data_IF_978547113370
#
_entry.id   IF_978547113370
#
_cell.length_a   1.000
_cell.length_b   1.000
_cell.length_c   1.000
_cell.angle_alpha   90.00
_cell.angle_beta   90.00
_cell.angle_gamma   90.00
#
_symmetry.space_group_name_H-M   'P 1'
#
loop_
_entity.id
_entity.type
_entity.pdbx_description
1 polymer ?
#
# COMPACT_ATOMS: atom_id res chain seq x y z
N UNK A 1 21.46 -17.70 2.01
CA UNK A 1 23.78 -17.58 1.49
C UNK A 1 24.17 -16.99 2.31
N UNK A 2 23.64 -16.20 2.95
CA UNK A 2 24.31 -15.63 4.24
C UNK A 2 24.93 -16.62 5.86
N UNK A 3 23.72 -17.58 6.02
CA UNK A 3 24.02 -18.11 6.86
C UNK A 3 25.16 -19.59 6.33
N UNK A 4 25.07 -19.72 5.18
CA UNK A 4 25.86 -20.85 4.47
C UNK A 4 27.58 -20.16 4.27
N UNK A 5 27.52 -18.72 3.93
CA UNK A 5 29.17 -17.90 3.94
C UNK A 5 28.86 -17.74 5.37
N UNK A 6 28.48 -17.59 6.54
CA UNK A 6 28.76 -17.58 7.79
C UNK A 6 29.49 -18.70 8.67
N UNK A 7 28.54 -19.88 7.71
CA UNK A 7 29.16 -21.34 8.69
C UNK A 7 30.30 -21.70 7.93
N UNK A 8 30.86 -21.54 6.96
CA UNK A 8 31.59 -21.78 6.03
C UNK A 8 31.72 -22.97 5.15
N UNK A 9 30.43 -23.15 4.56
CA UNK A 9 30.11 -24.45 4.03
C UNK A 9 30.68 -24.53 2.49
N UNK A 10 31.30 -24.80 2.27
CA UNK A 10 32.41 -25.13 0.56
C UNK A 10 31.57 -25.68 -0.17
N UNK A 11 31.24 -27.05 0.34
CA UNK A 11 31.21 -28.55 -0.54
C UNK A 11 29.57 -29.21 0.10
N UNK A 12 29.29 -30.00 -0.87
CA UNK A 12 28.28 -30.38 -0.85
C UNK A 12 28.51 -32.05 -0.92
N UNK A 13 28.36 -32.72 0.64
CA UNK A 13 28.96 -34.44 0.42
C UNK A 13 28.12 -35.43 -0.21
N UNK A 14 26.95 -35.04 -0.47
CA UNK A 14 25.60 -36.15 -0.94
C UNK A 14 25.20 -35.34 -2.61
N UNK A 15 25.48 -36.25 -3.21
CA UNK A 15 24.30 -35.83 -4.37
C UNK A 15 23.49 -35.49 -3.94
N UNK A 16 23.04 -34.14 -4.96
CA UNK A 16 21.51 -33.13 -4.91
C UNK A 16 20.96 -34.17 -5.86
N UNK A 17 19.66 -35.05 -5.57
CA UNK A 17 19.18 -36.16 -6.02
C UNK A 17 17.64 -35.42 -6.09
N UNK A 18 17.44 -34.11 -6.22
CA UNK A 18 16.08 -33.26 -6.06
C UNK A 18 15.50 -33.44 -8.03
N UNK A 19 13.67 -33.89 -7.56
CA UNK A 19 13.25 -33.48 -9.10
C UNK A 19 13.25 -32.62 -8.75
N UNK A 20 13.35 -31.95 -10.43
CA UNK A 20 12.62 -29.91 -10.86
C UNK A 20 11.27 -30.33 -10.81
N UNK A 21 11.02 -29.81 -9.88
CA UNK A 21 9.52 -29.04 -9.77
C UNK A 21 8.92 -27.92 -10.71
N UNK A 22 7.84 -28.05 -11.03
CA UNK A 22 7.47 -26.57 -11.70
C UNK A 22 7.16 -25.91 -11.29
N UNK A 23 7.93 -24.11 -11.78
CA UNK A 23 7.51 -22.99 -11.30
C UNK A 23 5.94 -22.69 -11.41
N UNK A 24 5.14 -22.39 -10.05
CA UNK A 24 4.05 -21.77 -10.45
C UNK A 24 3.92 -20.42 -10.47
N UNK A 25 3.10 -19.76 -11.59
CA UNK A 25 3.36 -18.90 -11.94
C UNK A 25 1.65 -17.80 -12.02
N UNK A 26 0.70 -18.72 -11.42
CA UNK A 26 -0.48 -17.97 -12.16
C UNK A 26 -1.16 -16.74 -11.69
N UNK A 27 -0.34 -16.29 -10.03
CA UNK A 27 -1.01 -15.34 -9.48
C UNK A 27 -0.09 -14.20 -10.13
N UNK A 28 -0.63 -12.82 -9.88
CA UNK A 28 -0.84 -11.56 -10.80
C UNK A 28 0.32 -10.94 -10.37
N UNK A 29 1.04 -10.90 -8.79
CA UNK A 29 2.14 -10.48 -7.79
C UNK A 29 2.86 -10.88 -7.51
N UNK A 30 2.76 -12.55 -6.94
CA UNK A 30 4.07 -13.59 -6.34
C UNK A 30 4.13 -14.74 -7.87
N UNK A 31 5.55 -14.85 -7.88
CA UNK A 31 5.87 -16.22 -8.25
C UNK A 31 6.24 -17.21 -6.88
N UNK A 32 6.24 -18.29 -7.42
CA UNK A 32 6.36 -19.77 -6.51
C UNK A 32 7.26 -20.81 -7.05
N UNK A 33 8.75 -20.60 -6.78
CA UNK A 33 9.65 -21.52 -7.06
C UNK A 33 9.95 -22.26 -6.29
N UNK A 34 9.50 -23.98 -6.47
CA UNK A 34 9.32 -24.61 -5.16
C UNK A 34 10.72 -25.50 -4.96
N UNK A 35 11.81 -25.43 -5.99
CA UNK A 35 12.88 -26.14 -6.30
C UNK A 35 13.87 -25.16 -5.16
N UNK A 36 13.47 -23.68 -5.08
CA UNK A 36 14.44 -23.21 -4.00
C UNK A 36 13.60 -23.46 -2.33
N UNK A 37 12.85 -23.85 -1.84
CA UNK A 37 12.13 -24.10 -1.19
C UNK A 37 12.65 -24.89 0.26
N UNK A 38 12.77 -24.48 1.22
CA UNK A 38 13.44 -25.24 1.94
C UNK A 38 12.86 -25.80 3.36
N UNK A 39 11.41 -25.56 3.21
CA UNK A 39 10.35 -26.17 3.98
C UNK A 39 10.23 -25.93 5.31
N UNK A 40 11.42 -24.71 5.66
CA UNK A 40 10.99 -23.83 7.00
C UNK A 40 9.61 -23.50 7.39
N UNK A 41 8.26 -23.76 6.73
CA UNK A 41 6.92 -23.31 7.32
C UNK A 41 6.78 -21.78 7.30
N UNK A 42 7.49 -20.95 6.92
CA UNK A 42 7.73 -19.00 7.63
C UNK A 42 6.28 -18.77 6.76
N UNK A 43 6.17 -19.57 5.48
CA UNK A 43 4.83 -18.64 4.62
C UNK A 43 3.89 -19.32 5.09
N UNK A 44 3.83 -20.56 5.67
CA UNK A 44 2.74 -21.38 5.94
C UNK A 44 2.12 -20.18 7.37
N UNK A 45 3.04 -20.27 8.25
CA UNK A 45 2.72 -19.34 9.21
C UNK A 45 2.37 -17.99 9.32
N UNK A 46 3.06 -17.27 8.15
CA UNK A 46 2.63 -15.57 7.59
C UNK A 46 1.51 -16.07 7.06
N UNK A 47 0.80 -16.77 6.37
CA UNK A 47 -0.42 -16.37 6.02
C UNK A 47 -1.82 -17.01 7.18
N UNK A 48 -1.46 -17.59 7.98
CA UNK A 48 -1.98 -18.44 8.72
C UNK A 48 -1.99 -17.55 10.15
N UNK A 49 -1.06 -17.48 10.70
CA UNK A 49 -1.21 -16.48 12.12
C UNK A 49 -1.07 -15.08 11.66
N UNK A 50 -0.66 -14.66 10.67
CA UNK A 50 -0.37 -12.70 10.36
C UNK A 50 -1.36 -12.28 9.84
N UNK A 51 -1.95 -12.95 8.57
CA UNK A 51 -2.97 -12.99 7.79
C UNK A 51 -3.91 -13.46 7.69
N UNK A 52 -4.40 -14.44 8.89
CA UNK A 52 -5.55 -15.50 8.90
C UNK A 52 -6.27 -15.98 7.50
N UNK A 53 -5.38 -16.16 6.77
CA UNK A 53 -6.23 -16.35 5.37
C UNK A 53 -5.87 -18.02 5.21
N UNK A 54 -5.12 -18.59 5.87
CA UNK A 54 -4.73 -20.11 6.09
C UNK A 54 -4.63 -20.97 4.62
N UNK A 55 -4.09 -20.08 3.32
CA UNK A 55 -3.95 -20.54 1.91
C UNK A 55 -3.02 -21.41 2.13
N UNK A 56 -2.00 -21.38 2.64
CA UNK A 56 -0.85 -21.88 2.36
C UNK A 56 -0.48 -23.30 3.46
N UNK A 57 -0.27 -24.51 3.08
CA UNK A 57 0.11 -25.47 3.95
C UNK A 57 1.39 -26.96 3.82
N UNK A 58 1.50 -27.24 4.44
CA UNK A 58 2.92 -28.17 4.19
C UNK A 58 1.53 -29.53 3.81
N UNK A 59 1.75 -29.70 2.46
CA UNK A 59 1.19 -31.59 1.86
C UNK A 59 2.37 -32.56 1.59
N UNK A 60 2.11 -33.65 1.79
CA UNK A 60 2.21 -34.87 1.75
C UNK A 60 3.08 -35.48 3.29
N UNK A 61 4.32 -36.29 3.37
CA UNK A 61 5.36 -36.17 3.88
C UNK A 61 6.48 -36.87 3.79
N UNK A 62 7.73 -36.71 4.37
CA UNK A 62 8.79 -37.06 4.39
C UNK A 62 9.35 -36.19 3.29
N UNK A 63 10.56 -36.84 2.53
CA UNK A 63 11.03 -36.33 1.46
C UNK A 63 9.96 -35.78 0.00
N UNK A 64 8.68 -36.14 0.34
CA UNK A 64 7.77 -36.07 -0.62
C UNK A 64 7.05 -34.53 -0.53
N UNK A 65 7.10 -34.05 0.70
CA UNK A 65 6.66 -32.82 1.06
C UNK A 65 6.76 -31.77 0.67
N UNK A 66 5.40 -30.56 0.50
CA UNK A 66 5.72 -29.16 -0.61
C UNK A 66 4.97 -28.31 0.13
N UNK A 67 4.91 -27.52 0.26
CA UNK A 67 4.46 -26.06 0.06
C UNK A 67 2.74 -26.14 -0.73
N UNK A 68 1.66 -26.56 -0.68
CA UNK A 68 0.91 -26.48 -1.24
C UNK A 68 0.12 -25.09 -0.69
N UNK A 69 -1.01 -24.65 -2.10
CA UNK A 69 -2.31 -23.94 -1.58
C UNK A 69 -3.27 -24.04 -2.06
N UNK A 70 -3.86 -23.89 -0.71
CA UNK A 70 -5.91 -24.80 -1.30
C UNK A 70 -5.55 -26.57 -1.11
N UNK A 71 -6.46 -26.55 -1.78
CA UNK A 71 -5.95 -28.36 -2.22
C UNK A 71 -4.78 -29.10 -3.20
N UNK A 72 -3.83 -28.35 -3.12
CA UNK A 72 -2.72 -28.14 -4.46
C UNK A 72 -3.57 -27.63 -5.48
N UNK A 73 -3.88 -26.47 -5.67
CA UNK A 73 -4.91 -25.41 -6.50
C UNK A 73 -3.46 -24.69 -6.88
N UNK A 74 -3.69 -24.14 -8.00
CA UNK A 74 -2.75 -22.45 -8.60
C UNK A 74 -3.09 -21.80 -7.54
N UNK A 75 -2.16 -20.41 -7.04
CA UNK A 75 -2.10 -19.58 -6.18
C UNK A 75 -3.17 -18.67 -6.71
N UNK A 76 -3.62 -18.16 -7.64
CA UNK A 76 -4.88 -17.54 -8.23
C UNK A 76 -6.36 -18.47 -8.32
N UNK A 77 -6.30 -19.37 -8.24
CA UNK A 77 -7.62 -20.04 -7.91
C UNK A 77 -7.84 -20.27 -6.42
N UNK A 78 -7.22 -19.89 -5.97
CA UNK A 78 -7.30 -19.95 -3.99
C UNK A 78 -7.65 -18.78 -3.90
N UNK A 79 -8.23 -18.83 -2.04
CA UNK A 79 -8.72 -17.36 -1.62
C UNK A 79 -7.43 -16.69 -1.40
N UNK A 80 -5.71 -15.89 -2.02
CA UNK A 80 -5.17 -15.37 -1.67
C UNK A 80 -5.49 -14.50 -1.63
N UNK A 81 -5.35 -13.52 -1.01
CA UNK A 81 -5.91 -11.73 -0.80
C UNK A 81 -4.55 -11.41 -1.74
N UNK A 82 -3.28 -12.21 -1.69
CA UNK A 82 -2.09 -11.09 -1.88
C UNK A 82 -1.30 -10.34 -1.74
N UNK A 83 -1.61 -10.64 -0.30
CA UNK A 83 -1.14 -9.65 0.52
C UNK A 83 0.40 -9.45 0.72
N UNK A 84 1.18 -10.98 0.08
CA UNK A 84 2.03 -10.88 0.19
C UNK A 84 3.44 -10.72 1.24
N UNK A 85 2.41 -11.31 2.80
CA UNK A 85 3.24 -11.31 4.06
C UNK A 85 4.38 -13.18 3.44
N UNK A 86 3.81 -13.72 2.97
CA UNK A 86 4.50 -14.69 2.68
C UNK A 86 5.69 -14.60 1.73
N UNK A 87 5.79 -13.60 0.90
CA UNK A 87 6.73 -13.10 0.01
C UNK A 87 7.85 -12.54 1.22
N UNK A 88 7.37 -11.64 2.01
CA UNK A 88 8.47 -11.16 3.01
C UNK A 88 9.32 -11.68 4.21
N UNK A 89 8.20 -13.25 4.29
CA UNK A 89 9.08 -14.32 5.23
C UNK A 89 9.70 -15.46 4.70
N UNK A 90 9.54 -15.31 3.17
CA UNK A 90 10.38 -16.42 2.38
C UNK A 90 12.08 -15.84 2.36
N UNK A 91 13.02 -16.71 3.14
CA UNK A 91 14.15 -16.66 3.09
C UNK A 91 15.12 -17.25 1.76
N UNK A 92 14.74 -17.88 1.02
CA UNK A 92 15.02 -18.49 -0.18
C UNK A 92 14.92 -17.89 -1.53
N UNK A 93 13.96 -16.75 -1.16
CA UNK A 93 13.42 -16.48 -2.61
C UNK A 93 12.83 -17.74 -3.46
N UNK A 94 12.02 -18.68 -2.98
CA UNK A 94 10.88 -19.50 -2.84
C UNK A 94 9.85 -18.58 -3.29
N UNK A 95 9.46 -18.21 -2.78
CA UNK A 95 8.31 -16.86 -3.09
C UNK A 95 9.14 -15.52 -3.26
N UNK A 96 8.73 -15.35 -4.44
CA UNK A 96 9.40 -13.71 -4.73
C UNK A 96 7.76 -12.62 -5.57
N UNK A 97 8.21 -11.80 -5.36
CA UNK A 97 8.04 -10.56 -5.93
C UNK A 97 7.94 -10.65 -7.61
N UNK A 98 6.87 -10.46 -8.48
CA UNK A 98 7.07 -10.42 -10.24
C UNK A 98 8.04 -9.62 -10.87
N UNK A 99 7.50 -8.09 -10.06
CA UNK A 99 7.26 -6.98 -10.28
C UNK A 99 9.11 -6.53 -10.14
N UNK A 100 9.52 -7.11 -9.01
CA UNK A 100 10.92 -7.11 -8.40
C UNK A 100 12.04 -8.15 -9.08
N UNK A 101 11.49 -9.03 -10.26
CA UNK A 101 12.14 -10.23 -10.04
C UNK A 101 13.39 -9.26 -11.25
N UNK A 102 14.59 -9.70 -10.74
CA UNK A 102 15.62 -8.93 -11.94
C UNK A 102 15.75 -7.69 -12.49
N UNK A 103 15.20 -7.20 -11.83
CA UNK A 103 15.47 -5.30 -11.12
C UNK A 103 16.82 -5.06 -10.25
N UNK A 104 17.44 -5.94 -9.76
CA UNK A 104 18.69 -5.92 -8.63
C UNK A 104 18.86 -6.89 -7.79
N UNK A 105 19.36 -6.89 -7.29
CA UNK A 105 20.23 -7.23 -5.92
C UNK A 105 19.48 -6.06 -4.66
N UNK A 106 19.26 -7.05 -3.47
CA UNK A 106 19.12 -6.44 -2.08
C UNK A 106 19.83 -5.06 -2.01
N UNK A 107 21.39 -5.11 -1.80
CA UNK A 107 22.39 -4.16 -1.98
C UNK A 107 22.23 -2.99 -2.52
N UNK A 108 21.64 -3.18 -3.71
CA UNK A 108 21.45 -1.87 -4.23
C UNK A 108 20.77 -1.46 -4.71
N UNK A 109 19.44 -1.31 -3.34
CA UNK A 109 18.59 -0.38 -3.84
C UNK A 109 18.26 0.57 -2.31
N UNK A 110 18.20 1.42 -2.86
CA UNK A 110 18.11 2.74 -1.82
C UNK A 110 16.95 1.97 -1.07
N UNK A 111 16.87 2.33 1.12
CA UNK A 111 15.75 1.88 1.49
C UNK A 111 15.40 3.33 1.82
N UNK A 112 13.84 3.54 1.68
CA UNK A 112 13.57 4.74 2.03
C UNK A 112 12.18 4.32 3.23
N UNK A 113 12.33 4.53 4.48
CA UNK A 113 10.70 4.65 4.61
C UNK A 113 9.93 5.31 4.93
N UNK A 114 8.44 5.16 5.04
CA UNK A 114 7.57 5.81 4.30
C UNK A 114 6.09 5.65 5.33
N UNK A 115 4.83 6.31 5.10
CA UNK A 115 3.52 5.73 5.05
C UNK A 115 2.99 5.83 4.10
N UNK A 116 2.02 4.52 3.90
CA UNK A 116 1.31 3.85 2.58
C UNK A 116 0.18 5.10 2.48
N UNK A 117 -0.30 5.61 1.24
CA UNK A 117 -1.34 6.01 0.96
C UNK A 117 -2.81 6.40 0.84
N UNK A 118 -2.92 5.05 1.01
CA UNK A 118 -4.23 4.24 0.54
C UNK A 118 -5.16 4.61 1.89
N UNK A 119 -5.79 3.41 2.53
CA UNK A 119 -6.32 3.97 3.44
C UNK A 119 -6.38 4.70 4.50
N UNK A 120 -6.85 4.90 5.58
CA UNK A 120 -6.16 5.66 6.90
C UNK A 120 -5.94 4.79 8.18
N UNK A 121 -5.47 3.58 7.57
CA UNK A 121 -4.78 3.01 8.89
C UNK A 121 -3.37 3.60 8.97
N UNK A 122 -2.60 3.88 7.85
CA UNK A 122 -1.38 4.83 8.12
C UNK A 122 0.02 3.53 7.90
N UNK A 123 -0.14 2.43 7.57
CA UNK A 123 0.40 1.32 7.83
C UNK A 123 2.27 2.37 7.31
N UNK A 124 3.05 1.59 7.80
CA UNK A 124 4.77 1.91 7.68
C UNK A 124 5.05 1.22 6.41
N UNK A 125 5.72 1.68 5.80
CA UNK A 125 6.74 0.71 4.22
C UNK A 125 7.96 1.39 4.00
N UNK A 126 8.53 0.08 3.64
CA UNK A 126 10.27 0.63 3.65
C UNK A 126 10.07 0.83 1.87
N UNK A 127 10.06 1.22 0.71
CA UNK A 127 10.67 1.54 -0.49
C UNK A 127 12.02 1.20 -0.70
N UNK A 128 12.26 -0.16 -1.77
CA UNK A 128 12.85 -0.34 -2.19
C UNK A 128 13.29 -0.04 -3.60
N UNK A 129 14.39 1.11 -3.66
CA UNK A 129 14.47 2.40 -4.74
C UNK A 129 15.45 2.15 -5.07
N UNK A 130 14.92 2.21 -7.01
CA UNK A 130 16.91 1.64 -8.01
C UNK A 130 16.13 2.54 -9.22
N UNK A 131 17.32 3.54 -9.60
CA UNK A 131 17.04 4.23 -10.58
C UNK A 131 16.15 5.19 -10.99
N UNK A 132 15.81 5.71 -9.22
CA UNK A 132 14.52 6.29 -9.12
C UNK A 132 12.65 5.52 -9.40
N UNK A 133 12.91 4.39 -9.29
CA UNK A 133 11.92 3.46 -9.55
C UNK A 133 11.67 2.64 -8.12
N UNK A 134 10.49 2.76 -8.01
CA UNK A 134 10.36 2.16 -6.52
C UNK A 134 10.18 0.30 -7.27
N UNK A 135 11.33 -0.39 -6.49
CA UNK A 135 11.14 -1.97 -6.84
C UNK A 135 10.86 -2.63 -6.11
N UNK A 136 10.04 -2.39 -5.24
CA UNK A 136 9.34 -3.65 -4.41
C UNK A 136 9.42 -2.68 -2.75
N UNK A 137 8.09 -3.41 -2.41
CA UNK A 137 7.94 -2.56 -0.81
C UNK A 137 7.58 -3.71 0.20
N UNK A 138 8.18 -3.36 0.96
CA UNK A 138 8.47 -4.26 2.48
C UNK A 138 7.29 -3.14 3.58
N UNK A 139 7.00 -3.82 4.78
CA UNK A 139 6.03 -3.80 5.65
C UNK A 139 7.50 -3.45 6.68
N UNK A 140 7.39 -2.10 7.09
CA UNK A 140 8.62 -2.17 8.19
C UNK A 140 7.81 -3.15 9.51
N UNK A 141 9.10 -4.02 10.00
CA UNK A 141 8.58 -5.11 10.85
C UNK A 141 8.41 -4.36 12.65
N UNK A 142 9.26 -3.00 12.65
CA UNK A 142 8.23 -2.74 14.11
C UNK A 142 8.11 -1.64 14.31
N UNK A 143 7.28 -1.24 12.90
CA UNK A 143 6.39 0.43 12.60
C UNK A 143 5.20 0.11 12.75
N UNK A 144 4.51 1.20 13.43
CA UNK A 144 2.85 1.19 13.81
C UNK A 144 2.21 1.54 13.05
N UNK A 145 1.24 0.77 12.82
CA UNK A 145 0.44 0.33 13.31
C UNK A 145 0.40 -1.16 12.67
N UNK A 146 1.03 -1.40 11.46
CA UNK A 146 1.17 -2.86 10.68
C UNK A 146 2.29 -3.72 11.01
N UNK A 147 3.22 -3.42 12.05
CA UNK A 147 4.30 -4.45 12.44
C UNK A 147 4.61 -5.61 11.38
N UNK A 148 5.12 -4.77 10.04
CA UNK A 148 5.61 -5.56 9.41
C UNK A 148 4.37 -6.11 7.92
N UNK A 149 2.75 -6.61 8.38
CA UNK A 149 2.41 -6.82 7.70
C UNK A 149 1.64 -5.61 6.70
N UNK A 150 1.49 -6.08 5.32
CA UNK A 150 0.64 -5.10 4.18
C UNK A 150 -0.35 -5.88 3.46
N UNK A 151 -1.45 -4.92 3.04
CA UNK A 151 -2.31 -5.37 2.18
C UNK A 151 -2.16 -5.25 0.94
N UNK A 152 -2.22 -5.93 -0.48
CA UNK A 152 -2.23 -6.30 -1.68
C UNK A 152 -1.61 -4.91 -1.95
N UNK A 153 -2.20 -3.31 -1.46
CA UNK A 153 -2.30 -2.26 -2.02
C UNK A 153 -0.76 -1.65 -1.88
N UNK A 154 -0.49 -1.10 -0.96
CA UNK A 154 0.60 -1.10 0.23
C UNK A 154 1.99 -1.89 -0.75
N UNK A 155 1.22 -3.40 -0.60
CA UNK A 155 2.73 -4.41 -1.15
C UNK A 155 3.00 -3.91 -2.43
N UNK A 156 1.98 -3.37 -3.40
CA UNK A 156 2.29 -4.04 -5.14
C UNK A 156 1.76 -2.77 -5.41
N UNK A 157 0.50 -2.17 -5.25
CA UNK A 157 0.05 -1.40 -5.74
C UNK A 157 0.56 0.24 -6.42
N UNK A 158 2.09 0.66 -5.32
CA UNK A 158 2.41 1.77 -5.84
C UNK A 158 2.92 1.97 -7.55
N UNK A 159 2.63 1.32 -8.17
CA UNK A 159 3.22 1.43 -9.86
C UNK A 159 2.97 2.67 -10.62
N UNK A 160 1.86 3.30 -10.00
CA UNK A 160 1.04 4.20 -10.65
C UNK A 160 1.57 5.15 -10.74
N UNK A 161 2.72 5.46 -9.69
CA UNK A 161 3.53 6.86 -9.70
C UNK A 161 4.89 6.91 -11.11
N UNK A 162 5.06 5.84 -12.09
CA UNK A 162 5.14 5.23 -13.37
C UNK A 162 4.72 5.04 -13.85
N UNK A 163 3.50 5.27 -14.45
CA UNK A 163 2.44 5.14 -15.38
C UNK A 163 2.28 5.89 -16.71
N UNK A 164 2.63 5.92 -17.48
CA UNK A 164 2.70 6.72 -18.65
C UNK A 164 1.41 7.57 -18.78
N UNK A 165 0.73 7.86 -18.38
CA UNK A 165 -0.67 7.99 -18.30
C UNK A 165 -0.76 9.75 -17.29
N UNK A 166 0.80 9.15 -16.09
CA UNK A 166 0.94 10.50 -15.66
C UNK A 166 0.96 11.67 -15.86
N UNK A 167 0.13 12.93 -15.57
CA UNK A 167 0.52 13.93 -16.17
C UNK A 167 1.90 14.70 -15.67
N UNK A 168 3.02 15.44 -16.40
CA UNK A 168 4.03 15.56 -15.75
C UNK A 168 4.42 16.61 -15.96
N UNK A 169 3.49 17.52 -17.21
CA UNK A 169 3.25 19.55 -17.11
C UNK A 169 1.65 19.98 -17.21
N UNK A 170 1.68 21.22 -16.76
CA UNK A 170 0.69 21.64 -16.63
C UNK A 170 -0.06 21.75 -18.34
N UNK A 171 -1.53 21.52 -18.05
CA UNK A 171 -2.74 21.20 -19.48
C UNK A 171 -3.69 22.38 -19.42
N UNK A 172 -3.42 23.33 -20.49
CA UNK A 172 -4.63 24.17 -20.38
C UNK A 172 -5.88 24.38 -21.82
N UNK A 173 -6.84 24.11 -21.36
CA UNK A 173 -8.23 23.49 -22.33
C UNK A 173 -8.54 24.68 -23.12
N UNK A 174 -7.47 24.53 -24.73
CA UNK A 174 -8.08 25.45 -26.09
C UNK A 174 -8.70 24.95 -26.47
N UNK A 175 -10.08 25.79 -27.26
CA UNK A 175 -11.21 25.28 -28.17
C UNK A 175 -11.51 23.67 -28.00
N UNK A 176 -11.55 23.35 -26.51
CA UNK A 176 -12.08 22.34 -25.88
C UNK A 176 -10.82 21.01 -26.22
N UNK A 177 -10.22 21.15 -26.29
CA UNK A 177 -9.03 20.50 -26.18
C UNK A 177 -7.67 20.22 -25.61
N UNK A 178 -7.25 19.98 -24.23
CA UNK A 178 -5.91 19.88 -23.68
C UNK A 178 -4.40 19.63 -24.48
N UNK A 179 -4.17 21.06 -23.88
CA UNK A 179 -2.57 21.40 -24.71
C UNK A 179 -1.85 21.86 -23.51
N UNK A 180 0.07 21.49 -23.70
CA UNK A 180 0.71 21.52 -22.54
C UNK A 180 1.04 23.35 -22.72
N UNK A 181 1.60 23.36 -21.45
CA UNK A 181 1.18 24.64 -20.81
C UNK A 181 2.98 24.80 -19.99
N UNK A 182 3.34 25.92 -19.74
CA UNK A 182 4.34 26.40 -19.13
C UNK A 182 3.78 26.25 -17.66
N UNK A 183 4.65 26.18 -16.48
CA UNK A 183 3.98 26.67 -15.05
C UNK A 183 3.38 28.33 -15.27
N UNK A 184 4.44 29.18 -15.63
CA UNK A 184 3.86 30.43 -16.09
C UNK A 184 2.82 30.79 -16.48
N UNK A 185 2.49 30.03 -17.66
CA UNK A 185 1.06 30.48 -18.46
C UNK A 185 0.15 29.76 -17.84
N UNK A 186 0.02 28.70 -17.19
CA UNK A 186 -1.01 28.00 -16.40
C UNK A 186 -1.08 29.14 -15.01
N UNK A 187 -0.54 29.45 -14.19
CA UNK A 187 -0.35 30.04 -12.78
C UNK A 187 -1.56 31.32 -13.24
N UNK A 188 -1.05 32.02 -14.17
CA UNK A 188 -0.68 33.47 -14.27
C UNK A 188 -2.48 33.63 -15.19
N UNK A 189 -3.09 32.01 -15.81
CA UNK A 189 -4.29 32.38 -16.32
C UNK A 189 -5.29 31.67 -15.08
N UNK A 190 -4.79 31.01 -14.39
CA UNK A 190 -5.89 30.44 -13.15
C UNK A 190 -6.21 32.15 -12.32
N UNK A 191 -4.70 32.59 -11.98
CA UNK A 191 -4.93 34.05 -11.35
C UNK A 191 -5.92 35.13 -11.68
N UNK A 192 -5.78 35.08 -13.05
CA UNK A 192 -6.94 36.38 -13.85
C UNK A 192 -8.04 35.91 -13.81
N UNK A 193 -7.88 34.87 -14.04
CA UNK A 193 -9.30 33.95 -14.10
C UNK A 193 -10.13 34.17 -12.69
N UNK A 194 -9.42 33.72 -11.38
CA UNK A 194 -10.01 33.71 -10.59
C UNK A 194 -10.49 35.53 -10.13
N UNK A 195 -8.76 36.11 -10.15
CA UNK A 195 -9.34 37.37 -9.70
C UNK A 195 -10.64 37.98 -10.50
N UNK A 196 -11.10 37.59 -11.95
CA UNK A 196 -12.04 38.43 -12.74
C UNK A 196 -13.65 38.20 -12.29
N UNK A 197 -13.22 36.85 -11.71
CA UNK A 197 -14.73 36.09 -11.04
C UNK A 197 -15.02 36.82 -9.90
N UNK A 198 -13.99 37.16 -9.00
CA UNK A 198 -14.01 37.49 -7.58
C UNK A 198 -14.75 39.02 -7.83
N UNK A 199 -13.90 39.96 -8.89
CA UNK A 199 -14.27 41.08 -8.90
C UNK A 199 -15.89 41.75 -9.96
N UNK A 200 -16.11 40.72 -10.22
CA UNK A 200 -17.69 40.57 -10.84
C UNK A 200 -18.85 39.91 -9.93
N UNK A 201 -18.42 38.82 -9.18
CA UNK A 201 -18.82 37.96 -8.68
C UNK A 201 -18.98 37.96 -7.04
N UNK A 202 -18.02 38.56 -7.21
CA UNK A 202 -18.13 38.68 -5.34
C UNK A 202 -16.79 37.47 -5.15
N UNK A 203 -16.77 37.29 -3.44
CA UNK A 203 -15.69 36.54 -3.44
C UNK A 203 -16.23 35.19 -3.25
N UNK A 204 -17.59 34.91 -2.60
CA UNK A 204 -18.12 33.49 -2.23
C UNK A 204 -18.60 32.71 -3.52
N UNK A 205 -18.62 33.61 -5.21
CA UNK A 205 -18.31 32.67 -6.12
C UNK A 205 -17.31 31.69 -6.54
N UNK A 206 -16.09 32.03 -5.55
CA UNK A 206 -14.90 30.60 -5.62
C UNK A 206 -15.31 29.46 -4.42
N UNK A 207 -14.61 28.80 -4.49
CA UNK A 207 -14.78 27.72 -3.94
C UNK A 207 -13.66 26.71 -4.05
N UNK A 208 -12.86 25.99 -3.26
CA UNK A 208 -12.10 25.09 -3.15
C UNK A 208 -12.44 23.58 -2.72
N UNK A 209 -12.19 22.31 -2.93
CA UNK A 209 -11.70 21.00 -3.13
C UNK A 209 -10.61 20.36 -2.44
N UNK A 210 -10.59 20.30 -1.10
CA UNK A 210 -9.09 19.60 -0.87
C UNK A 210 -9.35 18.24 -0.69
N UNK A 211 -8.25 17.23 -0.76
CA UNK A 211 -7.59 16.00 -0.66
C UNK A 211 -7.23 15.23 1.01
N UNK A 212 -7.86 14.27 0.58
CA UNK A 212 -7.59 13.24 1.85
C UNK A 212 -6.12 12.22 1.46
N UNK A 213 -6.01 12.84 0.26
CA UNK A 213 -4.49 12.01 -0.41
C UNK A 213 -3.28 12.74 -0.21
N UNK A 214 -3.81 14.44 -0.13
CA UNK A 214 -2.54 15.08 0.24
C UNK A 214 -2.07 15.50 1.18
N UNK A 215 -0.82 15.79 2.08
CA UNK A 215 -0.26 15.91 3.27
C UNK A 215 -1.43 17.42 4.21
N UNK A 216 -1.20 17.15 5.22
CA UNK A 216 -1.77 18.17 6.19
C UNK A 216 -1.40 19.58 5.84
N UNK A 217 -0.15 19.56 6.04
CA UNK A 217 0.45 20.92 5.29
C UNK A 217 0.16 21.54 3.87
N UNK A 218 -0.03 20.85 2.84
CA UNK A 218 -1.04 21.14 1.75
C UNK A 218 -2.43 21.43 2.05
N UNK A 219 -3.22 20.40 2.94
CA UNK A 219 -4.80 21.01 3.02
C UNK A 219 -4.55 22.13 3.90
N UNK A 220 -3.43 22.52 4.48
CA UNK A 220 -3.52 24.08 5.63
C UNK A 220 -2.98 24.98 4.74
N UNK A 221 -2.37 25.26 3.53
CA UNK A 221 -1.81 25.34 2.72
C UNK A 221 -3.14 26.33 1.29
N UNK A 222 -3.52 24.59 1.43
CA UNK A 222 -4.60 25.35 0.54
C UNK A 222 -6.32 25.62 1.38
N UNK A 223 -6.28 25.57 2.45
CA UNK A 223 -7.57 26.41 3.08
C UNK A 223 -7.07 27.72 3.55
N UNK A 224 -5.68 28.01 3.39
CA UNK A 224 -5.42 29.20 3.86
C UNK A 224 -5.52 30.07 2.66
N UNK A 225 -4.94 29.24 1.37
CA UNK A 225 -5.66 30.03 -0.02
C UNK A 225 -6.80 30.45 -0.39
N UNK A 226 -7.75 29.73 0.49
CA UNK A 226 -9.15 29.93 -0.45
C UNK A 226 -9.83 31.36 1.00
N UNK A 227 -9.61 30.89 2.08
CA UNK A 227 -9.14 32.04 3.08
C UNK A 227 -8.84 33.17 3.24
N UNK A 228 -7.90 33.30 2.50
CA UNK A 228 -6.87 34.41 2.68
C UNK A 228 -6.88 35.36 1.16
N UNK A 229 -6.82 34.54 0.53
CA UNK A 229 -6.55 34.85 -1.05
C UNK A 229 -8.36 35.44 -1.30
N UNK A 230 -9.10 34.54 -1.67
CA UNK A 230 -10.77 34.42 -1.97
C UNK A 230 -11.05 35.02 -1.26
N UNK A 231 -11.08 35.01 0.45
CA UNK A 231 -11.69 35.69 0.56
C UNK A 231 -13.07 35.19 1.84
N UNK A 232 -13.39 33.89 1.59
CA UNK A 232 -14.45 32.89 1.78
C UNK A 232 -13.95 31.76 2.76
N UNK A 233 -15.61 31.22 2.81
CA UNK A 233 -15.03 29.88 4.18
C UNK A 233 -15.49 28.71 2.83
N UNK A 234 -15.93 28.77 1.62
CA UNK A 234 -15.88 27.68 0.71
C UNK A 234 -15.21 27.05 0.72
N UNK A 235 -14.11 26.38 1.24
CA UNK A 235 -13.06 25.42 1.34
C UNK A 235 -14.73 23.78 1.67
N UNK A 236 -14.15 22.71 1.40
CA UNK A 236 -14.56 21.34 1.64
C UNK A 236 -13.81 20.08 1.26
N UNK A 237 -13.96 19.05 2.03
CA UNK A 237 -12.78 17.97 1.37
C UNK A 237 -13.81 16.50 1.35
N UNK A 238 -13.09 15.72 0.75
CA UNK A 238 -13.79 14.41 0.92
C UNK A 238 -14.59 13.64 2.28
N UNK A 239 -14.16 14.17 3.27
CA UNK A 239 -14.55 13.93 4.47
C UNK A 239 -16.00 14.30 4.66
N UNK A 240 -16.63 15.17 4.07
CA UNK A 240 -18.23 15.93 3.92
C UNK A 240 -18.96 14.04 3.88
N UNK A 241 -18.18 13.90 2.89
CA UNK A 241 -19.28 12.35 2.10
C UNK A 241 -18.85 10.82 3.15
N UNK A 242 -17.79 10.60 3.84
CA UNK A 242 -17.69 9.66 4.46
C UNK A 242 -17.77 9.87 5.95
N UNK A 243 -17.35 10.89 6.56
CA UNK A 243 -17.67 10.78 8.08
C UNK A 243 -18.08 12.07 8.48
N UNK A 244 -18.57 12.73 7.82
CA UNK A 244 -19.12 14.28 8.56
C UNK A 244 -20.11 13.72 9.87
N UNK A 245 -21.20 12.94 9.41
CA UNK A 245 -21.90 12.34 10.65
C UNK A 245 -21.19 11.99 11.64
N UNK A 246 -20.29 11.40 11.85
CA UNK A 246 -19.57 11.04 12.91
C UNK A 246 -18.81 12.17 13.25
N UNK A 247 -18.30 12.78 12.93
CA UNK A 247 -17.51 14.28 13.36
C UNK A 247 -18.83 14.90 14.45
N UNK A 248 -20.01 15.43 13.33
CA UNK A 248 -20.83 15.90 14.67
C UNK A 248 -21.81 15.33 15.60
N UNK A 249 -21.85 13.71 15.45
CA UNK A 249 -22.26 13.03 16.35
C UNK A 249 -21.47 12.93 18.04
N UNK A 250 -20.35 12.64 17.21
CA UNK A 250 -19.27 12.42 18.70
C UNK A 250 -18.83 13.37 19.17
N UNK A 251 -18.10 14.81 17.68
CA UNK A 251 -18.35 16.38 18.75
C UNK A 251 -19.50 16.42 19.51
N UNK A 252 -20.51 16.10 19.62
CA UNK A 252 -21.79 16.71 20.20
C UNK A 252 -21.58 15.94 21.51
N UNK A 253 -21.71 14.27 21.44
CA UNK A 253 -21.63 13.34 22.51
C UNK A 253 -19.92 13.86 23.47
N UNK A 254 -18.69 13.60 22.94
CA UNK A 254 -18.03 13.24 23.77
C UNK A 254 -17.18 14.86 22.99
N UNK A 255 -17.27 15.69 22.65
CA UNK A 255 -16.59 17.10 22.77
C UNK A 255 -15.66 16.58 21.77
N UNK A 256 -14.92 15.47 21.30
CA UNK A 256 -14.27 15.32 19.99
C UNK A 256 -14.59 14.42 18.79
N UNK A 257 -15.08 15.10 17.32
CA UNK A 257 -15.37 14.59 16.11
C UNK A 257 -14.24 13.14 15.52
N UNK A 258 -13.61 12.44 16.45
CA UNK A 258 -12.32 11.63 16.34
C UNK A 258 -12.76 10.37 16.74
N UNK A 259 -11.69 9.34 16.26
CA UNK A 259 -11.81 7.72 16.53
C UNK A 259 -10.91 7.67 18.09
N UNK A 260 -11.77 7.30 19.30
CA UNK A 260 -11.88 6.97 20.69
C UNK A 260 -10.83 6.61 21.22
N UNK A 261 -10.09 5.28 20.65
CA UNK A 261 -8.80 4.42 21.14
C UNK A 261 -8.14 4.18 19.47
N UNK A 262 -6.83 4.14 20.20
CA UNK A 262 -5.90 3.19 19.15
C UNK A 262 -6.31 2.13 18.38
N UNK A 263 -5.43 1.74 17.50
CA UNK A 263 -5.56 0.27 16.98
C UNK A 263 -4.74 -0.98 17.93
N UNK A 264 -4.18 -0.38 18.50
CA UNK A 264 -3.42 -1.23 19.51
C UNK A 264 -4.32 -1.66 20.09
N UNK A 265 -5.30 -0.98 21.09
CA UNK A 265 -6.31 -1.26 22.18
C UNK A 265 -7.10 -2.57 21.35
N UNK A 266 -7.48 -2.61 20.36
CA UNK A 266 -8.05 -3.89 19.47
C UNK A 266 -7.68 -5.54 20.43
N UNK A 267 -6.44 -5.38 20.49
CA UNK A 267 -6.37 -6.65 20.68
C UNK A 267 -6.25 -6.70 22.56
N UNK A 268 -6.86 -5.99 23.26
CA UNK A 268 -7.07 -6.02 24.42
C UNK A 268 -8.97 -6.33 24.86
N UNK A 269 -9.30 -5.99 23.62
CA UNK A 269 -10.71 -6.15 23.41
C UNK A 269 -11.31 -7.64 24.06
N UNK A 270 -12.51 -8.03 24.98
CA UNK A 270 -12.99 -9.29 24.65
C UNK A 270 -14.48 -9.42 23.95
N UNK A 271 -14.67 -8.30 23.81
CA UNK A 271 -16.26 -8.05 22.69
C UNK A 271 -15.25 -6.82 21.78
N UNK A 272 -15.83 -7.27 20.37
CA UNK A 272 -16.35 -6.33 19.47
C UNK A 272 -17.59 -6.12 18.33
N UNK A 273 -17.98 -5.18 18.34
CA UNK A 273 -19.47 -4.73 17.79
C UNK A 273 -18.92 -4.14 16.80
N UNK A 274 -19.06 -4.67 15.68
CA UNK A 274 -19.15 -3.91 14.19
C UNK A 274 -20.08 -3.68 13.75
N UNK A 275 -20.24 -2.39 13.27
CA UNK A 275 -21.93 -1.13 12.67
C UNK A 275 -21.52 -1.22 11.50
N UNK A 276 -21.74 -1.16 9.91
CA UNK A 276 -21.63 -0.72 9.01
C UNK A 276 -20.46 -0.38 8.15
N UNK A 277 -19.39 -1.40 8.60
CA UNK A 277 -18.31 -1.65 8.26
C UNK A 277 -17.88 -2.94 7.45
N UNK A 278 -16.74 -3.17 6.70
CA UNK A 278 -16.18 -3.88 6.28
C UNK A 278 -14.59 -4.18 6.08
N UNK A 279 -14.17 -3.82 7.48
CA UNK A 279 -12.92 -3.91 8.00
C UNK A 279 -11.67 -4.78 7.07
N UNK A 280 -12.14 -5.97 6.98
CA UNK A 280 -11.06 -6.82 5.85
C UNK A 280 -10.91 -6.00 4.67
N UNK A 281 -11.98 -6.03 3.68
CA UNK A 281 -11.59 -5.11 2.89
C UNK A 281 -10.93 -3.83 2.54
N UNK A 282 -11.89 -2.82 3.78
CA UNK A 282 -11.56 -1.52 3.70
C UNK A 282 -9.85 -0.88 4.01
N UNK A 283 -9.88 -1.77 5.15
CA UNK A 283 -8.74 -1.71 6.43
C UNK A 283 -8.29 -2.93 6.56
N UNK A 284 -7.85 -3.50 5.92
CA UNK A 284 -7.30 -5.03 5.61
C UNK A 284 -5.86 -5.63 6.92
N UNK A 285 -5.47 -4.71 7.43
CA UNK A 285 -4.93 -4.43 8.63
C UNK A 285 -5.27 -4.49 10.00
N UNK A 286 -6.37 -4.03 9.93
CA UNK A 286 -7.41 -3.92 11.00
C UNK A 286 -8.16 -5.53 11.47
N UNK A 287 -8.55 -5.68 10.35
CA UNK A 287 -9.56 -6.44 10.12
C UNK A 287 -9.10 -7.71 9.92
#
# INVERSE_FOLDING_TARGET
>A
QDLVYELGIDNIRFPVNKRVEKIEDSSQVILRDPNKCILCGRCVRACAEITVQDVLDLAERGGKTFIAAGLDEKLAETDCVSCGACVQACPTGALTEKLARFQGRSWEFRKVETTCPYCGVGCQIELNIKNDRIVKVYGVDNGSPNRGHLCVKGRFGLDYVHHKERLTTPMIKKKGKFIEASWEEALELVAHRFKELKDKYGSDSLAGLSSAKCTNEENYLFQRFIRVCFGNNNVDHCARLCHASTVAGLGQAFGSGAMTNSIKEWGKSDVVLVTGSNTTEAHPIIG
#
